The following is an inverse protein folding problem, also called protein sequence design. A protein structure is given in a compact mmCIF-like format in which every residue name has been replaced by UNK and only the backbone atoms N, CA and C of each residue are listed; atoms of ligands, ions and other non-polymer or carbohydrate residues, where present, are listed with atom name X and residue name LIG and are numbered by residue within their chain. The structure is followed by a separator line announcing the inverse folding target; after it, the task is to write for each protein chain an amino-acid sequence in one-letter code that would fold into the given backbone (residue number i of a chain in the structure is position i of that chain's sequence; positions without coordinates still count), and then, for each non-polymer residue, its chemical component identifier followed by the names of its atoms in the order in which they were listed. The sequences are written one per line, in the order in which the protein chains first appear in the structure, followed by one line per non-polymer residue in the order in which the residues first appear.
data_IF_009942581888
#
_entry.id   IF_009942581888
#
_cell.length_a   1.000
_cell.length_b   1.000
_cell.length_c   1.000
_cell.angle_alpha   90.00
_cell.angle_beta   90.00
_cell.angle_gamma   90.00
#
_symmetry.space_group_name_H-M   'P 1'
#
loop_
_entity.id
_entity.type
_entity.pdbx_description
1 polymer ?
#
# COMPACT_ATOMS: atom_id res chain seq x y z
N UNK A 1 -42.59 44.65 -44.85
CA UNK A 1 -42.93 44.05 -43.26
C UNK A 1 -41.73 44.20 -42.24
N UNK A 2 -41.98 44.83 -41.34
CA UNK A 2 -42.42 44.99 -40.23
C UNK A 2 -42.98 43.81 -39.82
N UNK A 3 -43.35 43.36 -38.47
CA UNK A 3 -42.57 43.89 -37.55
C UNK A 3 -42.68 43.14 -36.20
N UNK A 4 -42.14 42.73 -35.08
CA UNK A 4 -42.34 42.56 -33.59
C UNK A 4 -42.02 40.59 -33.06
N UNK A 5 -41.75 40.24 -32.15
CA UNK A 5 -41.24 41.12 -30.73
C UNK A 5 -41.15 39.90 -29.50
N UNK A 6 -40.52 40.18 -28.61
CA UNK A 6 -40.84 39.93 -27.26
C UNK A 6 -40.78 38.65 -26.65
N UNK A 7 -40.40 38.40 -25.16
CA UNK A 7 -40.23 38.50 -23.97
C UNK A 7 -39.63 37.49 -23.30
N UNK A 8 -38.16 37.60 -22.39
CA UNK A 8 -38.31 37.65 -21.09
C UNK A 8 -39.29 36.46 -19.71
N UNK A 9 -38.85 36.00 -18.99
CA UNK A 9 -37.79 36.25 -17.86
C UNK A 9 -37.99 35.23 -16.47
N UNK A 10 -37.31 34.83 -15.88
CA UNK A 10 -37.52 34.14 -14.12
C UNK A 10 -37.80 32.90 -14.24
N UNK A 11 -37.38 32.30 -13.33
CA UNK A 11 -36.68 32.50 -11.70
C UNK A 11 -37.63 32.76 -10.59
N UNK A 12 -37.35 31.17 -9.99
CA UNK A 12 -38.58 31.20 -8.27
C UNK A 12 -37.21 30.35 -7.71
N UNK A 13 -37.23 30.53 -6.93
CA UNK A 13 -36.90 30.19 -5.43
C UNK A 13 -38.30 28.94 -5.08
N UNK A 14 -38.18 28.00 -4.19
CA UNK A 14 -39.10 28.26 -3.10
C UNK A 14 -38.50 27.70 -1.70
N UNK A 15 -39.16 27.68 -0.51
CA UNK A 15 -38.45 27.97 0.52
C UNK A 15 -38.27 26.82 1.48
N UNK A 16 -37.51 26.56 1.93
CA UNK A 16 -36.87 26.33 3.80
C UNK A 16 -38.59 25.90 4.26
N UNK A 17 -38.76 24.31 4.50
CA UNK A 17 -39.44 24.44 5.80
C UNK A 17 -38.54 23.49 6.68
N UNK A 18 -38.56 24.01 7.88
CA UNK A 18 -37.98 23.76 8.95
C UNK A 18 -38.59 22.31 9.77
N UNK A 19 -37.85 21.36 9.98
CA UNK A 19 -38.26 20.75 11.09
C UNK A 19 -36.56 20.16 11.48
N UNK A 20 -36.50 20.90 12.70
CA UNK A 20 -35.64 20.43 13.79
C UNK A 20 -35.91 19.45 14.83
N UNK A 21 -35.52 18.55 14.01
CA UNK A 21 -35.88 17.17 15.32
C UNK A 21 -34.86 16.14 14.83
N UNK A 22 -34.01 15.88 16.09
CA UNK A 22 -33.21 14.75 16.14
C UNK A 22 -32.21 14.67 14.94
N UNK A 23 -30.59 14.86 15.31
CA UNK A 23 -29.57 15.58 14.82
C UNK A 23 -28.81 13.88 14.32
N UNK A 24 -28.63 13.19 15.73
CA UNK A 24 -27.99 12.13 16.01
C UNK A 24 -29.00 10.94 15.35
N UNK A 25 -29.98 10.86 15.32
CA UNK A 25 -30.77 9.58 14.33
C UNK A 25 -30.42 9.91 13.13
N UNK A 26 -30.57 10.50 12.35
CA UNK A 26 -30.14 10.66 10.97
C UNK A 26 -28.95 10.29 10.62
N UNK A 27 -28.03 10.81 11.52
CA UNK A 27 -26.18 10.23 11.01
C UNK A 27 -25.91 9.23 11.05
N UNK A 28 -26.59 7.99 11.58
CA UNK A 28 -26.77 6.63 11.73
C UNK A 28 -27.30 5.90 10.45
N UNK A 29 -28.04 6.70 9.46
CA UNK A 29 -28.80 6.28 8.40
C UNK A 29 -27.94 6.89 7.35
N UNK A 30 -27.18 7.56 7.74
CA UNK A 30 -25.85 8.35 6.22
C UNK A 30 -24.87 7.32 5.80
N UNK A 31 -24.90 6.69 7.20
CA UNK A 31 -23.29 5.84 7.25
C UNK A 31 -23.51 5.37 6.33
N UNK A 32 -22.64 5.32 4.95
CA UNK A 32 -22.12 5.12 3.68
C UNK A 32 -21.19 4.00 4.14
N UNK A 33 -21.00 3.65 4.86
CA UNK A 33 -20.10 2.55 5.42
C UNK A 33 -20.36 1.21 5.61
N UNK A 34 -21.90 0.91 5.39
CA UNK A 34 -22.83 -0.07 5.21
C UNK A 34 -22.79 -0.71 4.03
N UNK A 35 -22.13 0.80 3.20
CA UNK A 35 -22.21 0.34 1.72
C UNK A 35 -20.92 -0.87 1.28
N UNK A 36 -19.91 -0.30 2.27
CA UNK A 36 -18.59 -0.75 1.92
C UNK A 36 -18.28 -2.16 1.57
N UNK A 37 -17.44 -2.70 0.63
CA UNK A 37 -17.41 -3.97 0.51
C UNK A 37 -16.30 -4.33 1.91
N UNK A 38 -16.52 -5.77 2.30
CA UNK A 38 -15.26 -5.98 3.12
C UNK A 38 -13.42 -5.78 3.02
N UNK A 39 -12.87 -4.86 4.10
CA UNK A 39 -11.63 -4.67 3.67
C UNK A 39 -11.96 -3.00 3.15
N UNK A 40 -12.53 -2.14 2.84
CA UNK A 40 -13.27 -1.11 2.30
C UNK A 40 -13.18 0.15 3.01
N UNK A 41 -12.50 0.74 3.03
CA UNK A 41 -12.19 2.16 4.31
C UNK A 41 -12.91 3.06 3.71
N UNK A 42 -12.68 3.67 2.37
CA UNK A 42 -12.76 4.49 1.60
C UNK A 42 -13.81 4.79 0.81
N UNK A 43 -14.84 5.84 0.60
CA UNK A 43 -15.48 5.62 -0.42
C UNK A 43 -14.61 5.34 -1.87
N UNK A 44 -15.72 4.25 -2.98
CA UNK A 44 -14.80 4.32 -4.08
C UNK A 44 -14.77 5.43 -5.04
N UNK A 45 -13.31 5.70 -5.38
CA UNK A 45 -13.34 7.02 -6.38
C UNK A 45 -13.97 6.53 -7.75
N UNK A 46 -13.71 8.17 -8.03
CA UNK A 46 -14.98 8.03 -9.51
C UNK A 46 -13.95 7.93 -10.86
N UNK A 47 -14.60 7.03 -11.94
CA UNK A 47 -13.63 6.27 -12.87
C UNK A 47 -12.76 7.04 -13.45
N UNK A 48 -13.29 8.30 -13.69
CA UNK A 48 -12.44 9.26 -14.13
C UNK A 48 -11.08 9.95 -13.39
N UNK A 49 -10.97 9.39 -12.69
CA UNK A 49 -9.74 9.65 -11.01
C UNK A 49 -8.65 8.96 -11.94
N UNK A 50 -7.42 9.75 -12.13
CA UNK A 50 -6.46 9.02 -12.55
C UNK A 50 -5.59 8.16 -11.67
N UNK A 51 -5.48 8.27 -10.69
CA UNK A 51 -5.18 7.40 -9.49
C UNK A 51 -6.02 6.30 -9.42
N UNK A 52 -7.41 6.00 -9.41
CA UNK A 52 -7.86 5.10 -9.89
C UNK A 52 -7.00 3.83 -10.88
N UNK A 53 -7.20 4.79 -12.39
CA UNK A 53 -6.63 4.20 -13.49
C UNK A 53 -5.33 3.61 -13.29
N UNK A 54 -4.71 4.04 -12.68
CA UNK A 54 -3.23 4.18 -12.24
C UNK A 54 -2.74 2.38 -11.48
N UNK A 55 -3.70 2.54 -10.55
CA UNK A 55 -3.61 1.53 -9.78
C UNK A 55 -4.25 0.16 -10.22
N UNK A 56 -5.36 0.60 -10.99
CA UNK A 56 -6.15 -0.59 -12.14
C UNK A 56 -5.31 -1.10 -12.84
N UNK A 57 -4.49 -0.37 -13.81
CA UNK A 57 -3.61 -1.21 -14.87
C UNK A 57 -2.26 -1.61 -14.23
N UNK A 58 -2.05 -0.53 -12.78
CA UNK A 58 -0.82 -1.59 -12.25
C UNK A 58 -1.24 -2.79 -11.50
N UNK A 59 -2.75 -3.08 -11.21
CA UNK A 59 -2.76 -4.55 -10.90
C UNK A 59 -2.93 -5.59 -11.72
N UNK A 60 -3.19 -4.95 -13.52
CA UNK A 60 -3.47 -5.87 -14.30
C UNK A 60 -1.81 -6.48 -15.07
N UNK A 61 -0.82 -5.22 -14.74
CA UNK A 61 0.37 -5.76 -15.48
C UNK A 61 0.96 -6.54 -14.06
N UNK A 62 0.96 -6.05 -12.95
CA UNK A 62 1.72 -7.10 -11.81
C UNK A 62 0.43 -7.41 -10.49
N UNK A 63 -0.06 -8.34 -10.91
CA UNK A 63 -1.12 -9.15 -9.77
C UNK A 63 -0.64 -9.09 -8.32
N UNK A 64 0.80 -8.93 -8.00
CA UNK A 64 1.54 -8.84 -6.75
C UNK A 64 2.02 -7.40 -6.01
N UNK A 65 1.91 -6.74 -6.70
CA UNK A 65 1.66 -5.34 -6.55
C UNK A 65 1.07 -4.73 -5.23
N UNK A 66 1.76 -4.71 -4.01
CA UNK A 66 1.57 -4.40 -2.56
C UNK A 66 0.50 -2.94 -2.49
N UNK A 67 0.86 -2.42 -2.92
CA UNK A 67 0.49 -0.57 -3.06
C UNK A 67 -0.97 -0.64 -3.97
N UNK A 68 -0.91 -1.69 -5.15
CA UNK A 68 -2.06 -1.66 -5.74
C UNK A 68 -2.75 -2.42 -5.29
N UNK A 69 -2.56 -3.85 -4.48
CA UNK A 69 -3.70 -4.61 -3.69
C UNK A 69 -4.35 -4.16 -2.59
N UNK A 70 -3.21 -3.30 -1.66
CA UNK A 70 -3.89 -2.32 -0.42
C UNK A 70 -4.60 -1.34 -1.30
N UNK A 71 -4.67 -0.11 -2.35
CA UNK A 71 -5.55 0.48 -2.73
C UNK A 71 -6.29 0.13 -2.93
N UNK A 72 -7.03 -0.60 -4.37
CA UNK A 72 -8.21 -1.74 -4.68
C UNK A 72 -9.03 -2.67 -3.52
N UNK A 73 -8.29 -2.95 -2.81
CA UNK A 73 -9.22 -3.69 -1.33
C UNK A 73 -9.39 -2.57 -0.38
N UNK A 74 -8.82 -1.37 -0.28
CA UNK A 74 -9.17 -0.06 0.94
C UNK A 74 -10.47 1.09 -0.20
N UNK A 75 -10.16 1.03 -1.13
CA UNK A 75 -11.29 1.84 -1.94
C UNK A 75 -12.43 1.08 -2.75
N UNK A 76 -12.24 -0.10 -2.42
CA UNK A 76 -13.50 -1.26 -3.13
C UNK A 76 -13.36 -1.10 -4.88
N UNK A 77 -12.80 -0.62 -5.51
CA UNK A 77 -12.85 -0.12 -7.14
C UNK A 77 -13.17 -1.39 -7.74
N UNK A 78 -12.47 -2.64 -7.46
CA UNK A 78 -12.99 -3.97 -8.54
C UNK A 78 -14.55 -4.51 -7.74
N UNK A 79 -14.50 -5.37 -8.78
CA UNK A 79 -16.41 -6.08 -8.66
C UNK A 79 -16.20 -7.24 -7.41
N UNK A 80 -16.85 -7.71 -6.64
CA UNK A 80 -17.30 -8.16 -5.46
C UNK A 80 -16.11 -9.43 -5.55
N UNK A 81 -16.74 -10.22 -6.62
CA UNK A 81 -15.60 -11.44 -7.04
C UNK A 81 -14.29 -11.27 -7.03
N UNK A 82 -14.11 -10.31 -7.67
CA UNK A 82 -12.07 -10.08 -8.06
C UNK A 82 -11.44 -9.51 -6.36
N UNK A 83 -12.13 -8.65 -5.79
CA UNK A 83 -12.64 -7.81 -4.30
C UNK A 83 -12.05 -9.34 -3.19
N UNK A 84 -12.77 -10.12 -3.31
CA UNK A 84 -13.15 -11.15 -2.48
C UNK A 84 -11.83 -11.96 -2.91
N UNK A 85 -11.36 -12.33 -3.80
CA UNK A 85 -9.80 -12.76 -4.06
C UNK A 85 -8.79 -11.97 -3.83
N UNK A 86 -8.66 -10.81 -4.11
CA UNK A 86 -7.58 -9.72 -3.91
C UNK A 86 -7.57 -9.30 -2.20
N UNK A 87 -8.42 -9.75 -1.29
CA UNK A 87 -8.51 -9.92 0.05
C UNK A 87 -7.95 -10.78 0.93
N UNK A 88 -8.56 -11.45 0.36
CA UNK A 88 -7.40 -13.20 0.82
C UNK A 88 -6.00 -12.68 0.60
N UNK A 89 -5.62 -12.62 -0.70
CA UNK A 89 -4.35 -11.69 -0.94
C UNK A 89 -3.35 -10.71 -0.45
N UNK A 90 -4.53 -9.76 0.45
CA UNK A 90 -4.26 -8.44 0.83
C UNK A 90 -4.15 -9.17 2.67
N UNK A 91 -4.83 -10.09 3.26
CA UNK A 91 -4.72 -10.42 4.28
C UNK A 91 -3.37 -11.61 4.95
N UNK A 92 -3.45 -12.45 3.34
CA UNK A 92 -1.63 -12.92 3.72
C UNK A 92 -0.42 -11.95 3.87
N UNK A 93 -0.50 -10.89 2.86
CA UNK A 93 0.47 -9.76 3.08
C UNK A 93 0.57 -9.25 4.46
N UNK A 94 -0.28 -8.44 4.56
CA UNK A 94 -0.68 -7.98 6.26
C UNK A 94 -0.31 -8.30 7.48
N UNK A 95 -0.59 -9.88 6.92
CA UNK A 95 -0.15 -10.83 8.25
C UNK A 95 1.67 -11.20 8.24
N UNK A 96 2.14 -11.09 6.83
CA UNK A 96 3.56 -11.01 6.78
C UNK A 96 4.37 -9.94 6.98
N UNK A 97 3.35 -8.45 7.65
CA UNK A 97 3.83 -7.06 8.27
C UNK A 97 4.35 -6.33 6.54
N UNK A 98 3.48 -6.62 5.65
CA UNK A 98 4.23 -6.13 4.24
C UNK A 98 3.58 -4.69 4.09
N UNK A 99 2.72 -4.31 4.77
CA UNK A 99 2.17 -3.24 4.87
C UNK A 99 2.03 -1.86 6.06
N UNK A 100 3.09 -2.96 7.33
CA UNK A 100 3.49 -1.94 8.45
C UNK A 100 4.93 -1.33 8.29
N UNK A 101 4.94 -0.07 8.59
CA UNK A 101 6.84 0.35 8.81
C UNK A 101 7.34 -0.34 9.31
N UNK A 102 6.78 -0.40 10.55
CA UNK A 102 7.57 -0.93 11.76
C UNK A 102 7.97 -2.04 11.50
N UNK A 103 7.22 -2.75 11.25
CA UNK A 103 7.75 -4.44 11.07
C UNK A 103 8.64 -4.48 9.72
N UNK A 104 8.58 -3.76 8.76
CA UNK A 104 9.47 -3.85 7.80
C UNK A 104 10.95 -3.26 8.15
N UNK A 105 11.13 -2.09 9.16
CA UNK A 105 12.13 -1.53 9.95
C UNK A 105 12.96 -2.97 10.69
N UNK A 106 12.27 -3.62 11.41
CA UNK A 106 11.99 -4.30 12.24
C UNK A 106 12.92 -5.80 11.94
N UNK A 107 12.32 -5.97 10.07
CA UNK A 107 12.78 -7.31 9.06
C UNK A 107 14.37 -6.67 9.00
N UNK A 108 14.48 -5.28 8.30
CA UNK A 108 15.37 -5.12 7.93
C UNK A 108 16.78 -5.06 8.86
N UNK A 109 16.52 -4.27 9.81
CA UNK A 109 17.60 -4.19 10.92
C UNK A 109 18.11 -5.87 11.57
N UNK A 110 17.16 -6.66 11.83
CA UNK A 110 17.59 -7.83 11.82
C UNK A 110 18.23 -9.23 10.65
N UNK A 111 17.65 -9.02 9.46
CA UNK A 111 18.49 -8.95 8.44
C UNK A 111 19.64 -7.95 8.46
N UNK A 112 20.23 -7.16 8.59
CA UNK A 112 21.59 -6.67 9.12
C UNK A 112 22.21 -7.19 9.89
N UNK A 113 21.91 -7.60 10.77
CA UNK A 113 22.48 -7.78 12.34
C UNK A 113 23.29 -9.45 11.93
N UNK A 114 22.35 -10.08 11.27
CA UNK A 114 22.38 -11.77 10.62
C UNK A 114 23.38 -11.60 9.11
N UNK A 115 23.54 -10.60 8.37
CA UNK A 115 24.78 -10.28 7.59
C UNK A 115 26.11 -9.81 8.25
N UNK A 116 25.85 -8.84 9.01
CA UNK A 116 27.27 -8.95 9.41
C UNK A 116 28.11 -9.61 10.70
N UNK A 117 27.09 -10.66 11.11
CA UNK A 117 27.63 -11.72 11.95
C UNK A 117 28.15 -13.01 10.71
N UNK A 118 27.51 -12.99 9.60
CA UNK A 118 28.39 -14.10 8.63
C UNK A 118 29.33 -13.53 8.41
N UNK A 119 29.37 -11.85 7.78
CA UNK A 119 30.45 -11.63 7.35
C UNK A 119 31.92 -11.43 8.29
N UNK A 120 31.19 -11.28 9.57
CA UNK A 120 32.46 -11.48 10.53
C UNK A 120 32.93 -12.84 11.08
N UNK A 121 32.43 -14.21 10.48
CA UNK A 121 32.78 -15.35 10.47
C UNK A 121 33.67 -16.02 9.33
N UNK A 122 33.20 -15.45 7.82
CA UNK A 122 33.85 -15.97 6.73
C UNK A 122 35.08 -15.06 6.75
N UNK A 123 35.31 -14.21 7.56
CA UNK A 123 36.79 -13.87 7.49
C UNK A 123 37.94 -13.72 8.72
N UNK A 124 36.63 -14.64 9.52
CA UNK A 124 38.04 -15.44 10.49
C UNK A 124 38.20 -17.07 9.60
N UNK A 125 37.55 -16.96 8.85
CA UNK A 125 38.12 -19.02 8.12
C UNK A 125 38.88 -18.90 7.01
N UNK A 126 39.19 -17.37 6.61
CA UNK A 126 40.13 -17.16 5.48
C UNK A 126 41.23 -16.70 6.10
N UNK A 127 41.54 -16.08 6.88
CA UNK A 127 42.81 -15.16 7.79
C UNK A 127 43.54 -16.73 8.39
N UNK A 128 42.97 -17.31 8.76
CA UNK A 128 43.72 -18.52 9.36
C UNK A 128 44.77 -19.05 8.49
N UNK A 129 44.58 -19.32 7.03
CA UNK A 129 45.47 -20.28 6.41
C UNK A 129 46.76 -19.59 5.95
N UNK A 130 46.82 -18.09 6.10
CA UNK A 130 47.86 -17.22 5.24
C UNK A 130 49.17 -17.23 6.38
N UNK A 131 48.90 -17.43 7.67
CA UNK A 131 49.41 -17.07 8.77
C UNK A 131 50.64 -18.40 8.88
N UNK A 132 50.16 -19.69 8.98
CA UNK A 132 51.30 -21.02 8.94
C UNK A 132 52.68 -20.80 7.62
N UNK A 133 51.94 -20.31 6.85
CA UNK A 133 53.53 -20.42 5.37
C UNK A 133 54.20 -19.80 5.77
N UNK A 134 54.31 -18.70 6.66
CA UNK A 134 55.81 -17.11 7.03
C UNK A 134 56.77 -17.42 7.90
N UNK A 135 56.18 -18.72 8.56
CA UNK A 135 56.72 -19.04 9.66
C UNK A 135 58.42 -19.95 9.59
N UNK A 136 58.13 -21.51 8.22
CA UNK A 136 58.59 -22.59 7.82
C UNK A 136 59.74 -21.52 6.96
N UNK A 137 59.52 -20.28 6.70
CA UNK A 137 60.55 -20.04 5.44
C UNK A 137 61.79 -18.98 6.12
N UNK A 138 61.48 -18.27 7.18
CA UNK A 138 62.38 -17.55 8.06
C UNK A 138 63.71 -18.67 8.56
N UNK A 139 63.60 -19.81 9.30
CA UNK A 139 64.18 -20.82 9.92
C UNK A 139 65.24 -20.99 8.75
N UNK A 140 64.74 -21.62 7.59
CA UNK A 140 65.95 -22.04 6.68
C UNK A 140 67.24 -21.11 6.30
N UNK A 141 66.93 -19.57 6.24
CA UNK A 141 68.00 -18.91 5.76
C UNK A 141 69.26 -18.35 6.90
N UNK A 142 68.81 -18.76 8.17
CA UNK A 142 69.90 -18.52 9.08
C UNK A 142 71.44 -19.68 9.48
N UNK A 143 71.00 -20.63 8.29
CA UNK A 143 71.87 -21.93 8.39
C UNK A 143 72.79 -22.24 7.36
N UNK A 144 73.33 -20.85 6.58
CA UNK A 144 73.95 -21.12 5.12
C UNK A 144 74.79 -20.43 5.28
#
# INVERSE_FOLDING_TARGET
EKKEGKEAKEGKGDEVSKKAADSNGLQADLDHRKLFKEGQKQLTPPVADPTRGFYESLLKENPDSKIAIKFCVEYGVLAIEEHKKLLHKYNKLRDKGAFSMQAQIKKALEKQALKSAKKGKENKENGGKEAKDKKDKKDKKEKK
#
